data_IF_947826355537
#
_entry.id   IF_947826355537
#
_cell.length_a   1.000
_cell.length_b   1.000
_cell.length_c   1.000
_cell.angle_alpha   90.00
_cell.angle_beta   90.00
_cell.angle_gamma   90.00
#
_symmetry.space_group_name_H-M   'P 1'
#
loop_
_entity.id
_entity.type
_entity.pdbx_description
1 polymer ?
#
# COMPACT_ATOMS: atom_id res chain seq x y z
N UNK A 1 16.57 -23.56 -90.55
CA UNK A 1 16.85 -22.69 -89.95
C UNK A 1 15.98 -22.72 -88.67
N UNK A 2 16.77 -22.64 -87.51
CA UNK A 2 16.26 -22.69 -86.12
C UNK A 2 16.55 -21.15 -85.29
N UNK A 3 16.15 -20.47 -85.11
CA UNK A 3 16.24 -19.43 -84.44
C UNK A 3 16.06 -19.94 -82.48
N UNK A 4 17.16 -19.60 -81.99
CA UNK A 4 17.23 -20.12 -80.44
C UNK A 4 16.99 -18.51 -79.67
N UNK A 5 15.78 -18.99 -78.71
CA UNK A 5 15.53 -17.60 -78.09
C UNK A 5 16.42 -18.09 -76.28
N UNK A 6 16.90 -16.32 -76.08
CA UNK A 6 17.39 -16.66 -74.44
C UNK A 6 16.70 -16.71 -73.37
N UNK A 7 17.21 -18.07 -73.00
CA UNK A 7 16.78 -18.18 -71.78
C UNK A 7 16.71 -17.15 -70.53
N UNK A 8 15.66 -16.58 -69.85
CA UNK A 8 15.97 -15.63 -69.14
C UNK A 8 16.22 -16.43 -67.44
N UNK A 9 17.11 -16.24 -66.80
CA UNK A 9 17.66 -17.03 -65.75
C UNK A 9 17.47 -15.75 -64.18
N UNK A 10 16.91 -14.59 -64.62
CA UNK A 10 16.73 -14.48 -63.55
C UNK A 10 16.24 -13.86 -62.22
N UNK A 11 15.10 -14.65 -62.56
CA UNK A 11 14.21 -15.05 -61.26
C UNK A 11 14.67 -15.22 -60.04
N UNK A 12 15.18 -16.11 -59.76
CA UNK A 12 16.00 -17.13 -58.30
C UNK A 12 16.39 -16.18 -57.23
N UNK A 13 17.09 -15.18 -57.75
CA UNK A 13 18.01 -13.85 -57.05
C UNK A 13 17.05 -13.45 -55.52
N UNK A 14 15.89 -12.81 -56.42
CA UNK A 14 15.26 -12.34 -55.30
C UNK A 14 14.31 -12.79 -54.41
N UNK A 15 14.12 -13.95 -53.79
CA UNK A 15 13.54 -14.38 -52.73
C UNK A 15 14.67 -14.82 -51.94
N UNK A 16 16.01 -14.83 -52.07
CA UNK A 16 16.92 -15.02 -51.23
C UNK A 16 17.67 -13.60 -50.44
N UNK A 17 17.59 -12.91 -50.86
CA UNK A 17 17.46 -11.26 -50.79
C UNK A 17 17.07 -10.75 -49.83
N UNK A 18 15.29 -11.37 -50.13
CA UNK A 18 14.19 -10.80 -49.04
C UNK A 18 14.52 -11.41 -48.20
N UNK A 19 14.85 -12.77 -47.72
CA UNK A 19 15.23 -13.24 -46.24
C UNK A 19 16.43 -13.01 -45.73
N UNK A 20 17.52 -12.81 -46.61
CA UNK A 20 19.00 -11.77 -46.12
C UNK A 20 18.37 -10.40 -45.66
N UNK A 21 17.50 -9.81 -45.93
CA UNK A 21 16.84 -8.13 -45.99
C UNK A 21 16.10 -8.44 -44.26
N UNK A 22 15.67 -9.31 -44.18
CA UNK A 22 14.90 -9.68 -43.00
C UNK A 22 15.69 -10.17 -41.73
N UNK A 23 16.32 -11.09 -42.26
CA UNK A 23 18.02 -10.80 -41.07
C UNK A 23 18.80 -10.24 -40.99
N UNK A 24 18.66 -9.42 -41.65
CA UNK A 24 19.79 -8.22 -41.74
C UNK A 24 18.95 -7.11 -40.37
N UNK A 25 17.80 -7.02 -41.12
CA UNK A 25 16.51 -5.81 -40.74
C UNK A 25 16.67 -6.60 -38.69
N UNK A 26 16.26 -7.72 -38.91
CA UNK A 26 16.02 -8.09 -37.58
C UNK A 26 17.48 -8.44 -36.55
N UNK A 27 18.37 -8.53 -37.53
CA UNK A 27 19.81 -8.38 -36.28
C UNK A 27 20.36 -6.76 -35.94
N UNK A 28 20.10 -5.84 -37.14
CA UNK A 28 20.21 -4.50 -36.95
C UNK A 28 19.51 -3.99 -35.68
N UNK A 29 18.06 -4.03 -35.96
CA UNK A 29 17.15 -3.85 -34.64
C UNK A 29 17.57 -4.48 -33.26
N UNK A 30 18.06 -5.87 -33.05
CA UNK A 30 18.38 -5.91 -31.84
C UNK A 30 19.99 -5.13 -31.92
N UNK A 31 21.03 -4.77 -32.42
CA UNK A 31 22.11 -3.87 -32.66
C UNK A 31 21.66 -2.71 -32.11
N UNK A 32 20.09 -2.06 -32.34
CA UNK A 32 20.29 -1.11 -32.08
C UNK A 32 19.28 -0.65 -30.52
N UNK A 33 18.94 -1.49 -30.41
CA UNK A 33 18.12 -1.90 -28.73
C UNK A 33 19.20 -2.21 -27.34
N UNK A 34 20.32 -2.44 -28.03
CA UNK A 34 21.60 -2.88 -27.56
C UNK A 34 22.28 -1.44 -26.79
N UNK A 35 22.47 -0.34 -28.03
CA UNK A 35 22.88 0.94 -28.15
C UNK A 35 21.87 1.79 -27.22
N UNK A 36 20.49 1.44 -27.32
CA UNK A 36 19.65 2.56 -27.00
C UNK A 36 19.33 2.15 -24.99
N UNK A 37 19.67 0.73 -24.84
CA UNK A 37 19.68 0.79 -23.42
C UNK A 37 20.93 1.34 -22.60
N UNK A 38 21.71 1.52 -22.83
CA UNK A 38 23.40 2.54 -22.82
C UNK A 38 22.90 3.97 -22.65
N UNK A 39 22.17 4.21 -23.58
CA UNK A 39 21.88 6.14 -24.13
C UNK A 39 20.46 6.79 -23.00
N UNK A 40 19.62 5.93 -22.53
CA UNK A 40 18.76 6.15 -21.79
C UNK A 40 19.57 6.23 -20.29
N UNK A 41 20.66 5.29 -19.79
CA UNK A 41 21.54 6.18 -18.68
C UNK A 41 22.38 7.57 -18.39
N UNK A 42 22.40 7.73 -19.63
CA UNK A 42 23.45 8.63 -20.24
C UNK A 42 22.87 10.35 -20.79
N UNK A 43 21.48 10.32 -20.86
CA UNK A 43 20.17 11.54 -20.36
C UNK A 43 19.92 11.77 -19.37
N UNK A 44 19.50 10.86 -18.17
CA UNK A 44 18.74 10.98 -17.02
C UNK A 44 20.26 11.59 -16.06
N UNK A 45 21.19 12.00 -16.41
CA UNK A 45 21.87 12.67 -15.55
C UNK A 45 21.67 14.26 -15.45
N UNK A 46 21.26 14.50 -16.89
CA UNK A 46 21.06 16.08 -17.28
C UNK A 46 20.25 17.14 -17.06
N UNK A 47 19.10 16.38 -16.56
CA UNK A 47 18.05 17.32 -15.66
C UNK A 47 17.59 17.34 -14.37
N UNK A 48 18.27 18.74 -14.01
CA UNK A 48 18.04 18.93 -12.47
C UNK A 48 17.05 19.74 -12.19
N UNK A 49 15.60 19.53 -13.03
CA UNK A 49 14.24 20.69 -12.16
C UNK A 49 13.40 19.28 -12.17
N UNK A 50 13.80 17.66 -12.38
CA UNK A 50 13.19 16.69 -11.67
C UNK A 50 12.91 16.42 -9.99
N UNK A 51 13.72 17.11 -9.58
CA UNK A 51 14.23 16.90 -8.05
C UNK A 51 13.69 17.07 -7.36
N UNK A 52 12.29 18.31 -7.27
CA UNK A 52 11.48 18.94 -6.17
C UNK A 52 10.12 18.17 -6.03
N UNK A 53 9.74 17.46 -7.05
CA UNK A 53 8.59 16.89 -6.76
C UNK A 53 8.76 15.21 -6.30
N UNK A 54 10.03 14.31 -6.50
CA UNK A 54 10.38 13.35 -6.34
C UNK A 54 11.04 13.31 -5.01
N UNK A 55 11.73 14.49 -4.34
CA UNK A 55 12.50 14.88 -3.17
C UNK A 55 11.17 15.14 -2.54
N UNK A 56 10.05 16.02 -2.59
CA UNK A 56 9.09 16.24 -2.00
C UNK A 56 8.33 14.87 -1.86
N UNK A 57 7.98 13.89 -2.62
CA UNK A 57 7.46 12.82 -2.32
C UNK A 57 8.16 11.89 -1.08
N UNK A 58 9.35 11.85 -1.10
CA UNK A 58 10.63 11.38 -0.31
C UNK A 58 10.44 12.07 1.00
N UNK A 59 10.63 13.10 1.14
CA UNK A 59 10.25 14.14 2.52
C UNK A 59 9.02 13.74 2.76
N UNK A 60 7.70 13.70 2.20
CA UNK A 60 6.53 12.95 2.86
C UNK A 60 6.04 11.84 3.24
N UNK A 61 7.11 10.58 2.78
CA UNK A 61 7.39 9.55 2.74
C UNK A 61 7.90 9.31 4.18
N UNK A 62 9.06 10.02 4.49
CA UNK A 62 9.70 9.95 5.38
C UNK A 62 9.18 10.29 6.98
N UNK A 63 8.51 11.56 5.98
CA UNK A 63 7.65 12.89 7.82
C UNK A 63 6.39 11.46 7.64
N UNK A 64 5.96 11.00 7.17
CA UNK A 64 4.75 10.01 8.12
C UNK A 64 5.70 8.99 8.69
N UNK A 65 6.26 8.11 8.31
CA UNK A 65 7.29 7.39 8.60
C UNK A 65 7.69 7.72 10.28
N UNK A 66 8.55 8.89 10.25
CA UNK A 66 9.21 9.50 11.07
C UNK A 66 8.43 9.70 12.37
N UNK A 67 6.96 10.75 11.82
CA UNK A 67 5.47 10.94 12.64
C UNK A 67 5.53 9.14 13.54
N UNK A 68 5.27 8.37 12.47
CA UNK A 68 4.91 7.18 13.19
C UNK A 68 6.13 6.55 14.58
N UNK A 69 7.19 6.88 14.20
CA UNK A 69 7.92 6.37 14.96
C UNK A 69 8.40 7.42 16.22
N UNK A 70 8.49 8.63 16.09
CA UNK A 70 8.18 9.39 17.20
C UNK A 70 7.35 9.75 18.31
N UNK A 71 5.60 9.27 17.71
CA UNK A 71 4.96 9.51 18.76
C UNK A 71 4.88 8.57 19.62
N UNK A 72 5.37 7.13 19.48
CA UNK A 72 5.97 6.07 19.91
C UNK A 72 6.85 6.74 21.28
N UNK A 73 8.37 6.96 20.95
CA UNK A 73 9.20 7.84 22.02
C UNK A 73 8.54 8.52 23.04
N UNK A 74 7.54 9.81 22.36
CA UNK A 74 6.67 10.51 23.55
C UNK A 74 5.78 9.44 24.45
N UNK A 75 5.58 8.27 24.03
CA UNK A 75 4.52 7.68 24.62
C UNK A 75 5.12 6.52 25.47
N UNK A 76 6.40 5.93 25.34
CA UNK A 76 7.31 5.27 25.84
C UNK A 76 8.37 6.15 27.42
N UNK A 77 8.65 7.56 27.08
CA UNK A 77 9.23 8.33 27.99
C UNK A 77 8.71 8.69 29.10
N UNK A 78 7.51 8.44 29.01
CA UNK A 78 6.51 9.04 30.31
C UNK A 78 6.05 10.53 30.38
N UNK A 79 4.99 11.02 29.50
CA UNK A 79 4.27 11.50 30.36
C UNK A 79 3.33 10.81 31.41
N UNK A 80 3.57 11.18 32.98
CA UNK A 80 2.94 10.35 33.43
C UNK A 80 1.49 10.85 33.49
N UNK A 81 0.64 10.17 33.47
CA UNK A 81 -0.90 10.59 32.53
C UNK A 81 -1.59 10.59 34.44
N UNK A 82 -1.45 12.14 34.84
CA UNK A 82 -1.83 12.89 35.92
C UNK A 82 -3.27 12.22 36.25
N UNK A 83 -3.49 10.77 37.31
CA UNK A 83 -4.60 10.66 37.55
C UNK A 83 -5.06 11.63 38.28
N UNK A 84 -5.80 12.37 36.85
CA UNK A 84 -7.42 13.55 37.36
C UNK A 84 -8.28 12.60 38.17
N UNK A 85 -6.96 12.65 39.77
CA UNK A 85 -7.96 12.82 40.98
C UNK A 85 -8.99 14.00 40.87
N UNK A 86 -10.13 13.92 40.71
CA UNK A 86 -10.93 15.13 40.91
C UNK A 86 -11.25 15.15 42.72
N UNK A 87 -10.11 15.65 42.62
CA UNK A 87 -10.04 16.51 44.26
C UNK A 87 -11.31 17.98 43.95
N UNK A 88 -12.41 17.20 44.52
CA UNK A 88 -13.19 18.74 44.88
C UNK A 88 -13.17 19.38 45.80
N UNK A 89 -12.14 20.48 45.64
CA UNK A 89 -11.96 21.77 45.96
C UNK A 89 -12.67 23.06 45.58
N UNK A 90 -13.68 23.39 45.78
CA UNK A 90 -14.49 24.42 45.24
C UNK A 90 -14.60 25.37 46.64
N UNK A 91 -13.98 26.57 46.92
CA UNK A 91 -14.10 27.60 47.96
C UNK A 91 -15.26 28.06 48.13
N UNK A 92 -16.08 27.84 49.15
CA UNK A 92 -17.42 28.96 49.47
C UNK A 92 -17.04 30.34 48.92
N UNK A 93 -17.75 30.91 47.95
CA UNK A 93 -17.62 31.91 48.06
C UNK A 93 -19.41 32.65 47.60
N UNK A 94 -19.44 33.07 48.96
CA UNK A 94 -20.97 33.75 48.99
C UNK A 94 -21.59 34.69 48.61
N UNK A 95 -22.02 34.97 47.26
CA UNK A 95 -23.20 36.08 46.97
C UNK A 95 -24.52 35.75 46.51
N UNK A 96 -25.02 36.53 47.72
CA UNK A 96 -26.92 36.46 47.99
C UNK A 96 -27.28 37.56 46.81
N UNK A 97 -28.19 36.81 46.07
CA UNK A 97 -29.06 37.46 45.55
C UNK A 97 -30.66 36.69 45.59
N UNK A 98 -31.58 37.41 46.06
CA UNK A 98 -32.40 36.62 46.49
C UNK A 98 -33.52 36.25 45.45
N UNK A 99 -34.63 35.59 45.73
CA UNK A 99 -36.29 35.78 45.00
C UNK A 99 -36.49 34.94 44.14
N UNK A 100 -36.63 33.10 44.12
CA UNK A 100 -37.74 32.94 43.30
C UNK A 100 -38.03 31.16 43.98
N UNK A 101 -38.84 31.14 44.78
CA UNK A 101 -39.84 29.59 44.99
C UNK A 101 -39.55 28.48 44.46
N UNK A 102 -39.31 27.55 44.24
CA UNK A 102 -39.31 26.81 43.57
C UNK A 102 -39.53 25.61 44.75
N UNK A 103 -41.10 25.18 44.60
CA UNK A 103 -41.34 24.08 45.40
C UNK A 103 -40.62 22.91 44.95
N UNK A 104 -40.41 22.48 46.42
CA UNK A 104 -39.53 20.89 46.63
C UNK A 104 -41.26 20.00 46.06
N UNK A 105 -41.29 19.50 44.95
CA UNK A 105 -41.79 18.43 44.97
C UNK A 105 -40.92 17.16 45.02
N UNK A 106 -40.69 17.02 46.56
CA UNK A 106 -40.75 15.66 46.77
C UNK A 106 -40.74 14.99 46.01
N UNK A 107 -40.75 13.83 44.82
CA UNK A 107 -41.56 13.27 44.65
C UNK A 107 -40.89 11.58 45.36
N UNK A 108 -42.06 11.30 46.21
CA UNK A 108 -41.97 9.65 46.80
C UNK A 108 -42.00 8.58 45.52
N UNK A 109 -40.62 8.22 46.09
CA UNK A 109 -40.23 7.41 44.98
C UNK A 109 -41.20 6.34 45.84
N UNK A 110 -42.13 5.50 45.04
CA UNK A 110 -43.06 4.05 44.88
C UNK A 110 -41.65 3.30 44.57
N UNK A 111 -41.16 2.33 45.44
CA UNK A 111 -39.87 0.97 45.95
C UNK A 111 -41.12 -0.08 44.68
N UNK A 112 -40.41 0.30 43.13
CA UNK A 112 -40.93 -1.00 42.41
C UNK A 112 -40.78 -0.54 40.64
N UNK A 113 -39.82 0.92 40.89
CA UNK A 113 -39.75 1.25 39.02
C UNK A 113 -38.07 1.51 39.07
N UNK A 114 -37.13 -0.10 39.48
CA UNK A 114 -35.54 0.29 39.74
C UNK A 114 -34.67 0.23 38.13
N UNK A 115 -35.67 0.42 37.17
CA UNK A 115 -35.51 0.15 35.87
C UNK A 115 -34.75 2.00 35.40
N UNK A 116 -34.40 2.80 36.70
CA UNK A 116 -33.95 3.99 35.57
C UNK A 116 -32.39 4.22 36.19
N UNK A 117 -31.89 3.51 34.73
CA UNK A 117 -30.04 3.79 34.99
C UNK A 117 -29.66 5.70 35.58
N UNK A 118 -28.64 5.66 36.52
CA UNK A 118 -28.40 7.17 36.72
C UNK A 118 -28.17 8.10 35.41
N UNK A 119 -28.96 9.05 35.81
CA UNK A 119 -28.03 10.09 34.69
C UNK A 119 -26.59 10.14 34.42
N UNK A 120 -26.08 10.29 35.91
CA UNK A 120 -24.28 10.09 35.98
C UNK A 120 -23.66 9.49 34.76
N UNK A 121 -24.41 7.60 35.08
CA UNK A 121 -23.79 6.84 34.25
C UNK A 121 -23.72 7.12 32.65
N UNK A 122 -24.66 7.57 31.80
CA UNK A 122 -25.14 8.16 31.09
C UNK A 122 -23.96 9.15 30.22
N UNK A 123 -24.00 10.59 31.18
CA UNK A 123 -22.58 10.82 31.01
C UNK A 123 -21.39 11.01 31.14
N UNK A 124 -21.03 10.13 32.40
CA UNK A 124 -20.00 9.16 32.00
C UNK A 124 -19.50 8.53 30.97
N UNK A 125 -20.24 7.59 30.21
CA UNK A 125 -20.83 6.43 28.96
C UNK A 125 -19.78 8.16 28.27
N UNK A 126 -20.52 8.87 28.09
CA UNK A 126 -20.78 9.53 26.57
C UNK A 126 -19.43 10.49 26.86
N UNK A 127 -19.05 10.47 27.93
CA UNK A 127 -17.34 11.20 27.85
C UNK A 127 -16.58 10.04 27.39
N UNK A 128 -16.43 8.88 28.35
CA UNK A 128 -15.84 7.72 27.67
C UNK A 128 -15.49 7.87 26.12
N UNK A 129 -16.18 7.57 25.53
CA UNK A 129 -16.78 7.13 24.02
C UNK A 129 -16.30 8.64 23.28
N UNK A 130 -16.27 10.01 24.13
CA UNK A 130 -16.38 11.34 23.25
C UNK A 130 -14.13 10.79 23.34
N UNK A 131 -13.78 10.70 24.30
CA UNK A 131 -12.27 10.54 24.74
C UNK A 131 -11.77 9.31 23.25
N UNK A 132 -12.60 8.27 23.76
CA UNK A 132 -12.25 7.16 22.42
C UNK A 132 -12.36 7.61 21.03
N UNK A 133 -13.19 8.23 20.62
CA UNK A 133 -13.31 8.89 18.89
C UNK A 133 -12.42 9.77 19.00
N UNK A 134 -12.15 11.11 19.84
CA UNK A 134 -11.58 11.41 19.81
C UNK A 134 -9.68 11.30 19.73
N UNK A 135 -9.57 10.14 20.30
CA UNK A 135 -8.20 9.12 20.63
C UNK A 135 -8.02 8.95 18.79
N UNK A 136 -9.00 8.30 18.86
CA UNK A 136 -9.48 7.32 17.12
C UNK A 136 -9.13 8.59 16.00
N UNK A 137 -9.87 9.33 16.26
CA UNK A 137 -9.04 10.81 15.00
C UNK A 137 -8.32 11.37 14.72
N UNK A 138 -7.46 11.64 15.91
CA UNK A 138 -6.13 11.91 16.19
C UNK A 138 -5.37 10.96 16.10
N UNK A 139 -5.45 9.76 16.23
CA UNK A 139 -3.91 8.68 15.62
C UNK A 139 -4.86 8.01 14.21
N UNK A 140 -5.31 8.61 13.87
CA UNK A 140 -5.79 8.37 12.54
C UNK A 140 -5.14 8.40 11.33
N UNK A 141 -4.04 9.28 11.36
CA UNK A 141 -2.77 9.64 10.30
C UNK A 141 -1.44 10.63 11.07
N UNK A 142 -0.33 9.56 11.25
CA UNK A 142 -0.34 7.67 10.75
C UNK A 142 -1.57 6.67 11.61
N UNK A 143 -1.68 6.01 10.99
CA UNK A 143 -3.02 5.13 11.44
C UNK A 143 -1.90 4.18 12.77
N UNK A 144 -2.32 5.06 14.12
CA UNK A 144 -1.79 4.35 15.24
C UNK A 144 -2.71 4.14 15.95
N UNK A 145 -4.17 3.84 16.07
CA UNK A 145 -5.24 4.24 17.17
C UNK A 145 -5.34 2.84 17.78
N UNK A 146 -4.64 1.42 17.34
CA UNK A 146 -5.01 0.51 17.74
C UNK A 146 -3.78 -0.17 19.03
N UNK A 147 -3.03 0.59 18.62
CA UNK A 147 -1.84 0.91 20.01
C UNK A 147 -1.99 1.77 20.50
N UNK A 148 -2.40 3.03 20.23
CA UNK A 148 -2.14 4.24 21.50
C UNK A 148 -3.72 4.72 22.24
N UNK A 149 -5.16 3.86 21.75
CA UNK A 149 -6.24 4.15 21.91
C UNK A 149 -6.87 3.01 22.93
N UNK A 150 -5.30 1.44 22.82
CA UNK A 150 -6.33 0.81 23.79
C UNK A 150 -7.09 1.00 24.87
N UNK A 151 -6.12 1.81 25.93
CA UNK A 151 -6.29 2.44 27.11
C UNK A 151 -8.10 2.85 27.21
N UNK A 152 -8.56 3.87 25.87
CA UNK A 152 -9.58 4.46 26.47
C UNK A 152 -10.59 3.57 25.73
N UNK A 153 -10.70 2.47 24.92
CA UNK A 153 -11.09 1.30 24.30
C UNK A 153 -11.37 0.52 25.69
N UNK A 154 -10.20 0.25 26.28
CA UNK A 154 -10.93 -0.75 27.98
C UNK A 154 -11.25 0.62 29.04
N UNK A 155 -11.38 1.50 29.16
CA UNK A 155 -12.30 2.23 30.28
C UNK A 155 -14.01 2.50 29.62
N UNK A 156 -13.98 2.65 27.98
CA UNK A 156 -15.37 2.53 27.74
C UNK A 156 -16.39 1.09 28.12
N UNK A 157 -14.79 -0.27 28.43
CA UNK A 157 -15.04 -1.29 28.43
C UNK A 157 -15.48 -1.90 29.48
N UNK A 158 -14.97 -1.31 30.40
CA UNK A 158 -14.75 -1.10 32.44
C UNK A 158 -15.99 -0.53 32.93
N UNK A 159 -16.68 0.39 32.30
CA UNK A 159 -17.62 1.04 33.29
C UNK A 159 -18.64 1.17 32.04
N UNK A 160 -18.70 0.01 30.82
CA UNK A 160 -19.83 -0.63 30.71
C UNK A 160 -20.41 -1.92 31.48
N UNK A 161 -18.90 -2.56 31.74
CA UNK A 161 -19.16 -4.27 32.36
C UNK A 161 -19.81 -3.33 34.00
N UNK A 162 -19.34 -2.25 34.52
CA UNK A 162 -19.88 -1.59 35.78
C UNK A 162 -21.57 -1.63 35.72
N UNK A 163 -21.65 -1.08 34.59
CA UNK A 163 -23.41 -0.88 34.31
C UNK A 163 -24.14 -2.12 34.02
N UNK A 164 -23.27 -3.30 33.04
CA UNK A 164 -24.36 -4.11 32.60
C UNK A 164 -24.86 -4.68 33.65
N UNK A 165 -24.67 -4.76 35.29
CA UNK A 165 -25.29 -5.12 36.07
C UNK A 165 -26.34 -4.28 36.74
N UNK A 166 -26.88 -3.10 36.34
CA UNK A 166 -27.76 -2.26 36.88
C UNK A 166 -28.52 -1.86 35.47
N UNK A 167 -28.06 -1.67 34.06
CA UNK A 167 -28.55 -0.90 33.50
C UNK A 167 -28.63 -1.86 31.80
N UNK A 168 -28.69 -2.56 31.90
CA UNK A 168 -28.30 -3.74 30.53
C UNK A 168 -29.08 -3.12 29.18
N UNK A 169 -30.36 -2.69 29.44
CA UNK A 169 -31.57 -2.70 28.54
C UNK A 169 -31.75 -1.04 28.51
N UNK A 170 -30.78 -0.39 28.87
CA UNK A 170 -30.71 1.64 27.91
C UNK A 170 -30.26 1.40 26.57
N UNK A 171 -31.02 1.52 25.68
CA UNK A 171 -30.69 1.84 24.41
C UNK A 171 -29.17 2.73 23.88
N UNK A 172 -29.15 4.07 24.50
CA UNK A 172 -28.11 4.85 24.43
C UNK A 172 -26.62 4.09 24.75
N UNK A 173 -26.43 3.10 25.76
CA UNK A 173 -25.63 2.37 26.33
C UNK A 173 -24.90 1.12 25.56
N UNK A 174 -26.35 0.69 24.72
CA UNK A 174 -25.47 -0.74 23.93
C UNK A 174 -25.00 -0.09 22.68
N UNK A 175 -25.78 0.83 22.20
CA UNK A 175 -25.34 1.55 20.73
C UNK A 175 -23.65 2.49 21.17
N UNK A 176 -23.72 2.86 22.17
CA UNK A 176 -22.13 3.34 22.37
C UNK A 176 -21.15 1.79 22.19
N UNK A 177 -21.25 1.21 23.00
CA UNK A 177 -20.32 -0.07 23.02
C UNK A 177 -20.08 -0.88 21.51
N UNK A 178 -21.45 -0.87 21.25
CA UNK A 178 -21.40 -1.37 20.02
C UNK A 178 -21.02 -0.54 18.92
N UNK A 179 -20.56 0.77 18.81
CA UNK A 179 -20.10 1.44 18.38
C UNK A 179 -18.39 0.85 18.34
N UNK A 180 -18.05 1.54 19.49
CA UNK A 180 -16.46 1.42 19.96
C UNK A 180 -16.00 -0.07 19.51
N UNK A 181 -16.71 -1.22 20.03
CA UNK A 181 -16.40 -2.65 19.34
C UNK A 181 -16.54 -2.71 18.18
N UNK A 182 -17.13 -2.12 17.16
CA UNK A 182 -17.31 -2.05 15.65
C UNK A 182 -16.16 -1.31 14.64
N UNK A 183 -15.93 -0.29 15.76
CA UNK A 183 -14.54 0.36 15.05
C UNK A 183 -12.95 -0.67 15.15
N UNK A 184 -13.21 -1.14 16.69
CA UNK A 184 -11.99 -2.06 16.99
C UNK A 184 -12.21 -2.93 16.00
N UNK A 185 -12.97 -3.89 15.91
CA UNK A 185 -12.92 -4.94 15.22
C UNK A 185 -13.02 -4.92 13.81
N UNK A 186 -13.12 -3.74 12.99
CA UNK A 186 -13.56 -3.72 11.62
C UNK A 186 -11.77 -2.99 11.58
N UNK A 187 -10.85 -2.64 12.49
CA UNK A 187 -9.50 -2.32 12.18
C UNK A 187 -8.74 -3.63 12.56
N UNK A 188 -9.10 -4.59 13.28
CA UNK A 188 -8.62 -6.37 12.97
C UNK A 188 -7.40 -5.61 14.42
N UNK A 189 -8.31 -5.25 15.73
CA UNK A 189 -6.98 -4.75 17.31
C UNK A 189 -6.41 -5.37 17.99
N UNK A 190 -7.42 -6.73 17.66
CA UNK A 190 -7.49 -7.41 18.53
C UNK A 190 -6.23 -8.65 18.18
N UNK A 191 -6.20 -8.49 16.54
CA UNK A 191 -5.32 -9.75 15.77
C UNK A 191 -3.77 -9.89 15.87
N UNK A 192 -3.44 -8.71 16.18
CA UNK A 192 -1.81 -8.71 16.48
C UNK A 192 -0.88 -8.53 17.78
N UNK A 193 -0.23 -8.67 18.57
CA UNK A 193 0.61 -8.46 19.49
C UNK A 193 1.34 -7.88 19.41
N UNK A 194 1.83 -7.14 21.18
CA UNK A 194 2.11 -5.71 21.06
C UNK A 194 4.15 -5.71 20.56
N UNK A 195 4.64 -7.43 20.64
CA UNK A 195 5.85 -7.58 20.12
C UNK A 195 5.68 -8.10 18.62
N UNK A 196 4.95 -7.99 18.23
CA UNK A 196 4.56 -8.26 16.58
C UNK A 196 4.87 -6.82 15.77
N UNK A 197 4.43 -5.61 16.53
CA UNK A 197 4.25 -4.38 16.25
C UNK A 197 5.46 -3.92 16.30
N UNK A 198 6.06 -3.83 17.54
CA UNK A 198 7.31 -3.34 18.08
C UNK A 198 8.62 -4.17 17.12
N UNK A 199 8.28 -5.30 16.59
CA UNK A 199 9.69 -5.69 15.62
C UNK A 199 8.99 -5.74 14.01
N UNK A 200 7.96 -5.08 13.66
CA UNK A 200 7.85 -4.27 12.22
C UNK A 200 8.52 -3.08 12.17
N UNK A 201 7.83 -2.27 13.13
CA UNK A 201 8.45 -1.20 12.97
C UNK A 201 10.13 -0.96 13.78
N UNK A 202 10.86 -1.38 14.66
CA UNK A 202 11.76 -1.95 14.62
C UNK A 202 12.67 -2.17 13.03
N UNK A 203 12.36 -3.21 12.38
CA UNK A 203 12.31 -3.16 10.68
C UNK A 203 12.03 -1.95 9.78
N UNK A 204 11.17 -1.40 10.07
CA UNK A 204 11.03 -0.04 9.02
C UNK A 204 11.69 1.38 9.34
N UNK A 205 12.28 1.02 10.63
CA UNK A 205 13.45 1.95 11.08
C UNK A 205 14.61 1.65 10.63
N UNK A 206 15.01 0.50 10.64
CA UNK A 206 16.45 0.21 9.76
C UNK A 206 16.40 0.31 8.45
N UNK A 207 15.35 0.37 7.71
CA UNK A 207 15.11 0.55 6.13
C UNK A 207 15.45 2.18 6.27
N UNK A 208 14.76 2.72 7.24
CA UNK A 208 14.65 4.28 6.98
C UNK A 208 16.40 4.76 7.45
N UNK A 209 16.67 3.92 8.32
CA UNK A 209 17.91 4.46 8.47
C UNK A 209 19.03 4.01 7.36
N UNK A 210 18.76 3.09 6.27
CA UNK A 210 19.57 2.68 5.29
C UNK A 210 19.27 3.61 4.69
N UNK A 211 18.22 4.31 3.99
CA UNK A 211 17.52 5.18 3.21
C UNK A 211 18.14 6.55 3.67
N UNK A 212 18.75 6.81 4.87
CA UNK A 212 19.17 8.20 5.09
C UNK A 212 20.56 8.51 5.29
N UNK A 213 21.22 7.14 5.03
CA UNK A 213 22.46 6.93 4.65
C UNK A 213 23.40 7.99 3.95
N UNK A 214 23.96 8.58 4.09
CA UNK A 214 24.82 9.66 3.00
C UNK A 214 25.69 8.84 2.30
N UNK A 215 26.32 8.15 2.89
CA UNK A 215 27.44 7.05 1.96
C UNK A 215 26.84 6.02 0.99
N UNK A 216 25.44 5.97 1.20
CA UNK A 216 24.75 5.03 0.00
C UNK A 216 24.74 5.24 -1.48
N UNK A 217 24.88 7.11 -1.56
CA UNK A 217 24.55 7.62 -3.29
C UNK A 217 23.55 7.00 -3.83
N UNK A 218 23.84 6.80 -5.24
CA UNK A 218 23.01 6.41 -6.17
C UNK A 218 22.54 4.49 -6.10
N UNK A 219 23.27 4.01 -5.39
CA UNK A 219 23.31 2.22 -5.44
C UNK A 219 22.20 2.40 -4.10
N UNK A 220 20.97 3.20 -3.30
CA UNK A 220 20.46 3.00 -2.60
C UNK A 220 19.65 1.71 -2.58
N UNK A 221 18.84 1.48 -3.74
CA UNK A 221 17.96 0.05 -4.00
C UNK A 221 18.64 -0.83 -3.52
N UNK A 222 20.32 -1.05 -4.18
CA UNK A 222 20.99 -2.35 -4.22
C UNK A 222 21.34 -2.55 -2.81
N UNK A 223 22.05 -1.66 -1.95
CA UNK A 223 22.28 -1.50 -0.28
C UNK A 223 20.97 -1.82 0.31
N UNK A 224 19.81 -1.10 0.26
CA UNK A 224 18.91 -1.45 1.24
C UNK A 224 17.94 -2.53 0.64
N UNK A 225 18.41 -2.97 -0.23
CA UNK A 225 17.28 -4.31 -0.47
C UNK A 225 17.59 -5.15 0.69
N UNK A 226 18.43 -5.70 1.11
CA UNK A 226 18.58 -6.72 2.49
C UNK A 226 17.73 -6.18 3.96
N UNK A 227 17.26 -4.82 3.87
CA UNK A 227 16.48 -4.19 4.97
C UNK A 227 14.92 -4.66 4.75
N UNK A 228 14.69 -4.07 2.90
CA UNK A 228 13.41 -3.65 2.74
C UNK A 228 13.13 -5.06 2.87
N UNK A 229 13.84 -6.11 2.44
CA UNK A 229 13.46 -7.91 2.51
C UNK A 229 13.13 -8.39 3.70
N UNK A 230 13.68 -7.89 4.59
CA UNK A 230 13.65 -8.16 6.29
C UNK A 230 12.28 -7.50 6.53
N UNK A 231 11.51 -6.39 5.86
CA UNK A 231 10.75 -5.90 6.50
C UNK A 231 9.65 -7.01 5.51
N UNK A 232 9.54 -6.81 4.45
CA UNK A 232 8.47 -7.65 3.83
C UNK A 232 8.09 -9.10 4.24
N UNK A 233 9.41 -9.95 4.36
CA UNK A 233 9.78 -11.34 4.53
C UNK A 233 8.61 -11.27 6.73
N UNK A 234 9.08 -10.25 7.08
CA UNK A 234 8.65 -10.53 8.47
C UNK A 234 6.69 -10.27 8.68
N UNK A 235 6.66 -9.17 7.47
CA UNK A 235 5.14 -8.94 7.32
C UNK A 235 4.52 -9.61 6.72
N UNK A 236 4.89 -10.76 5.50
CA UNK A 236 4.38 -11.63 5.24
C UNK A 236 4.32 -13.05 5.81
N UNK A 237 5.27 -13.31 7.00
CA UNK A 237 5.04 -14.11 8.06
C UNK A 237 4.57 -14.10 9.15
N UNK A 238 3.53 -12.91 9.34
CA UNK A 238 2.67 -12.22 10.43
C UNK A 238 0.98 -13.48 9.72
N UNK A 239 0.25 -13.93 10.94
CA UNK A 239 -1.29 -14.62 10.52
C UNK A 239 -1.53 -13.60 9.87
N UNK A 240 -2.63 -13.87 8.99
CA UNK A 240 -3.80 -13.24 8.02
C UNK A 240 -4.42 -12.07 8.61
N UNK A 241 -4.93 -12.38 10.11
CA UNK A 241 -5.42 -11.76 10.56
C UNK A 241 -4.94 -9.84 11.10
N UNK A 242 -3.74 -10.41 11.99
CA UNK A 242 -2.47 -9.28 11.99
C UNK A 242 -1.83 -8.16 10.97
N UNK A 243 -1.89 -9.20 9.44
CA UNK A 243 -1.35 -8.27 8.71
C UNK A 243 -3.09 -7.63 7.83
N UNK A 244 -4.40 -7.40 8.56
CA UNK A 244 -5.07 -6.88 8.08
C UNK A 244 -5.83 -5.65 9.04
N UNK A 245 -4.91 -6.03 10.48
CA UNK A 245 -4.71 -4.83 11.23
C UNK A 245 -4.13 -3.48 10.60
N UNK A 246 -5.11 -2.44 11.20
CA UNK A 246 -4.72 -1.34 10.38
C UNK A 246 -3.47 -0.22 10.66
N UNK A 247 -3.28 -0.44 11.60
CA UNK A 247 -1.90 0.20 12.11
C UNK A 247 -0.46 -0.61 11.82
N UNK A 248 -0.86 -2.26 11.40
CA UNK A 248 0.10 -2.93 10.33
C UNK A 248 0.23 -2.54 8.81
N UNK A 249 -0.59 -2.50 8.46
CA UNK A 249 -1.15 -1.83 7.19
C UNK A 249 -0.18 -0.98 6.91
N UNK A 250 -0.85 0.29 7.34
CA UNK A 250 -0.18 1.29 7.28
C UNK A 250 0.99 1.34 7.18
N UNK A 251 1.83 1.12 8.40
CA UNK A 251 3.64 0.66 8.38
C UNK A 251 3.64 0.14 7.31
N UNK A 252 3.00 -1.01 6.31
CA UNK A 252 4.03 -1.41 5.39
C UNK A 252 3.85 -0.95 4.33
N UNK A 253 2.09 -0.24 4.19
CA UNK A 253 1.95 0.50 2.84
C UNK A 253 2.77 1.62 2.83
N UNK A 254 3.77 2.39 3.73
CA UNK A 254 4.38 3.30 3.48
C UNK A 254 5.84 3.05 3.65
N UNK A 255 6.10 1.77 3.90
CA UNK A 255 7.50 1.55 3.77
C UNK A 255 7.57 1.05 2.24
N UNK A 256 6.30 0.64 2.02
CA UNK A 256 6.52 0.34 0.26
C UNK A 256 6.45 1.47 -0.89
N UNK A 257 5.44 2.42 -0.08
CA UNK A 257 5.79 3.85 -0.65
C UNK A 257 6.81 4.47 -0.61
N UNK A 258 7.84 4.67 0.08
CA UNK A 258 9.21 5.19 0.44
C UNK A 258 9.46 4.19 -0.76
N UNK A 259 9.71 2.80 -0.40
CA UNK A 259 10.71 2.33 -1.38
C UNK A 259 10.59 2.54 -2.71
N UNK A 260 9.00 2.29 -3.20
CA UNK A 260 8.78 2.97 -4.60
C UNK A 260 8.94 5.03 -5.31
N UNK A 261 9.45 5.24 -4.17
CA UNK A 261 9.52 6.60 -4.16
C UNK A 261 11.18 6.60 -4.58
N UNK A 262 12.41 5.96 -3.76
CA UNK A 262 13.53 5.92 -4.87
C UNK A 262 13.56 5.31 -6.08
N UNK A 263 12.01 4.86 -6.55
CA UNK A 263 12.55 4.02 -8.22
C UNK A 263 13.30 2.28 -7.78
N UNK A 264 12.75 1.86 -6.70
CA UNK A 264 13.17 0.44 -6.39
C UNK A 264 12.92 -0.55 -7.05
N UNK A 265 11.80 -0.48 -7.37
CA UNK A 265 10.55 -1.18 -8.21
C UNK A 265 11.56 -1.61 -9.08
N UNK A 266 12.26 -1.17 -10.11
CA UNK A 266 12.78 -0.96 -11.24
C UNK A 266 13.83 -2.47 -10.78
N UNK A 267 12.90 -3.59 -11.10
CA UNK A 267 13.71 -4.83 -10.95
C UNK A 267 12.50 -5.67 -12.15
N UNK A 268 12.55 -5.26 -13.06
CA UNK A 268 11.92 -5.76 -14.91
C UNK A 268 12.54 -5.41 -15.84
N UNK A 269 14.09 -5.97 -16.06
CA UNK A 269 15.10 -6.41 -17.17
C UNK A 269 14.03 -7.91 -17.46
N UNK A 270 13.50 -8.47 -16.73
CA UNK A 270 12.25 -9.60 -17.51
C UNK A 270 11.24 -9.15 -18.40
N UNK A 271 11.44 -7.77 -18.79
CA UNK A 271 10.31 -7.20 -20.05
C UNK A 271 11.10 -7.70 -21.54
N UNK A 272 12.95 -7.79 -21.43
CA UNK A 272 13.13 -8.04 -22.81
C UNK A 272 13.17 -9.42 -23.25
N UNK A 273 13.50 -10.13 -22.50
CA UNK A 273 12.97 -11.78 -22.34
C UNK A 273 11.76 -12.21 -22.71
N UNK A 274 10.85 -11.47 -21.68
CA UNK A 274 9.21 -11.65 -22.51
C UNK A 274 8.93 -11.21 -23.67
N UNK A 275 9.32 -10.18 -24.09
CA UNK A 275 9.04 -9.32 -25.53
C UNK A 275 9.56 -10.24 -26.39
N UNK A 276 11.12 -10.66 -26.35
CA UNK A 276 11.79 -11.93 -26.98
C UNK A 276 10.48 -12.93 -27.45
N UNK A 277 10.00 -13.19 -26.39
CA UNK A 277 9.25 -14.48 -26.46
C UNK A 277 7.94 -14.49 -27.38
N UNK A 278 7.45 -13.07 -27.32
CA UNK A 278 6.47 -12.53 -27.66
C UNK A 278 6.78 -12.43 -29.24
N UNK A 279 7.59 -12.21 -29.76
CA UNK A 279 7.65 -11.31 -31.26
C UNK A 279 7.73 -12.55 -31.39
N UNK A 280 8.38 -13.66 -31.28
CA UNK A 280 8.71 -15.25 -31.61
C UNK A 280 7.07 -15.79 -32.06
N UNK A 281 6.89 -16.18 -31.27
CA UNK A 281 5.50 -16.24 -30.98
C UNK A 281 4.14 -16.03 -32.08
N UNK A 282 4.45 -14.38 -32.25
CA UNK A 282 3.59 -13.84 -33.13
C UNK A 282 4.27 -14.05 -34.51
N UNK A 283 5.08 -14.04 -34.63
CA UNK A 283 5.93 -14.27 -35.91
C UNK A 283 5.67 -15.58 -36.58
N UNK A 284 5.76 -16.41 -35.96
CA UNK A 284 5.87 -18.25 -36.57
C UNK A 284 4.35 -18.33 -37.37
N UNK A 285 3.61 -17.43 -37.57
CA UNK A 285 2.01 -17.79 -37.90
C UNK A 285 2.36 -17.18 -39.12
N UNK A 286 2.73 -16.10 -39.05
CA UNK A 286 2.89 -15.01 -40.25
C UNK A 286 4.13 -15.74 -41.07
N UNK A 287 5.36 -16.25 -40.60
CA UNK A 287 6.03 -16.90 -41.65
C UNK A 287 5.66 -18.63 -42.17
N UNK A 288 4.45 -19.24 -41.16
CA UNK A 288 3.89 -20.01 -41.70
C UNK A 288 3.16 -19.80 -43.08
N UNK A 289 2.60 -18.46 -42.69
CA UNK A 289 1.81 -18.28 -44.04
C UNK A 289 2.40 -17.84 -45.49
N UNK A 290 3.86 -17.24 -45.15
CA UNK A 290 4.17 -16.83 -46.15
C UNK A 290 4.79 -18.01 -46.97
N UNK A 291 5.28 -19.37 -46.13
CA UNK A 291 5.71 -20.33 -46.61
C UNK A 291 4.85 -21.11 -47.32
N UNK A 292 3.60 -21.55 -46.91
CA UNK A 292 2.89 -22.24 -48.10
C UNK A 292 2.16 -21.31 -49.31
N UNK A 293 2.05 -19.64 -48.89
CA UNK A 293 2.29 -19.12 -50.22
C UNK A 293 3.12 -18.55 -50.90
N UNK A 294 4.58 -19.26 -50.18
CA UNK A 294 5.65 -19.03 -51.56
C UNK A 294 5.90 -20.17 -52.65
N UNK A 295 5.52 -21.69 -51.50
CA UNK A 295 5.43 -23.03 -52.24
C UNK A 295 4.14 -22.84 -53.41
N UNK A 296 3.06 -22.15 -52.67
CA UNK A 296 1.78 -22.60 -53.94
C UNK A 296 2.09 -22.03 -55.07
N UNK A 297 3.02 -21.34 -55.17
CA UNK A 297 3.29 -19.95 -56.24
C UNK A 297 4.93 -20.77 -57.11
N UNK A 298 5.45 -21.50 -56.41
CA UNK A 298 5.92 -22.26 -57.07
C UNK A 298 5.60 -23.46 -57.99
N UNK A 299 4.71 -24.48 -57.25
CA UNK A 299 3.97 -25.32 -57.87
C UNK A 299 3.41 -24.79 -59.11
N UNK A 300 2.29 -23.64 -59.25
CA UNK A 300 1.46 -22.89 -60.20
C UNK A 300 3.03 -23.08 -61.27
N UNK A 301 3.93 -22.31 -61.36
CA UNK A 301 5.00 -21.59 -61.99
C UNK A 301 5.05 -23.07 -62.67
N UNK A 302 5.62 -24.06 -61.83
CA UNK A 302 6.52 -25.51 -62.52
C UNK A 302 5.45 -26.03 -63.36
N UNK A 303 4.05 -25.94 -63.19
CA UNK A 303 2.79 -26.52 -63.73
C UNK A 303 2.65 -25.84 -65.49
N UNK A 304 2.56 -24.48 -65.24
CA UNK A 304 2.95 -23.93 -66.15
C UNK A 304 3.96 -24.30 -67.29
N UNK A 305 5.17 -24.50 -66.71
CA UNK A 305 6.41 -24.62 -67.32
C UNK A 305 6.02 -26.09 -67.78
N UNK A 306 5.40 -27.37 -67.42
CA UNK A 306 5.59 -28.55 -68.09
C UNK A 306 4.11 -28.52 -68.45
N UNK A 307 3.40 -27.68 -68.97
CA UNK A 307 2.37 -27.77 -69.68
C UNK A 307 2.75 -27.40 -70.89
N UNK A 308 3.67 -26.38 -70.81
CA UNK A 308 4.29 -25.53 -72.24
C UNK A 308 5.45 -26.18 -73.04
N UNK A 309 5.81 -27.17 -72.15
CA UNK A 309 6.69 -28.21 -72.72
C UNK A 309 6.38 -29.38 -73.62
N UNK A 310 5.08 -29.58 -72.73
CA UNK A 310 3.97 -30.90 -74.18
C UNK A 310 3.63 -30.12 -75.03
N UNK A 311 3.56 -29.31 -75.19
CA UNK A 311 2.97 -28.62 -76.60
C UNK A 311 4.51 -28.59 -77.38
#
# INVERSE_FOLDING_TARGET
>A
MRHGSPFSAGRTRCSLAVALLVLVACSAWLAADADAAEQVDAHAASHPILTSRSQARRYQAWRSISAVVESRRRHSDGLPLTSSSASSSSASSSSSLAGAGHSNARARRTPGDDDFCPEASFLAMGVLVSNFTTCVANYSHPTRYCELCQDAKNAVKDELNKLSSECTTSIPISSASAYVQSVWSQASCDSCTDDEYTTLEEKAQELLHCFNDPDVGNDTCQVCNAAYNNVVNYYQGLSSNCQQNSDMFDIFVAVQTSWSAYSCDASKTTSSKLIAVIVVVFSLPSLFYLSVYLIGRFLKRRKARLSRARK
#
